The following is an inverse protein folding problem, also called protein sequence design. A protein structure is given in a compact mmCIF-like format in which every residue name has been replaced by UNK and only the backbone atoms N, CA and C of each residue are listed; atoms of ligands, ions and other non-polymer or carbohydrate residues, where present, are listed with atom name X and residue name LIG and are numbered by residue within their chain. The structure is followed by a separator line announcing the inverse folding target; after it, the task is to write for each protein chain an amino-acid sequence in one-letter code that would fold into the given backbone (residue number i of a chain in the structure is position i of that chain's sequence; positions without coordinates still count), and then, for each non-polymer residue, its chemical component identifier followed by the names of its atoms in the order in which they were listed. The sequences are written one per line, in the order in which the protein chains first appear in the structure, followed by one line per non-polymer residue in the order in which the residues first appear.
data_IF_948100670066
#
_entry.id   IF_948100670066
#
_cell.length_a   1.000
_cell.length_b   1.000
_cell.length_c   1.000
_cell.angle_alpha   90.00
_cell.angle_beta   90.00
_cell.angle_gamma   90.00
#
_symmetry.space_group_name_H-M   'P 1'
#
loop_
_entity.id
_entity.type
_entity.pdbx_description
1 polymer ?
#
# COMPACT_ATOMS: atom_id res chain seq x y z
N UNK A 1 21.64 -12.67 -20.35
CA UNK A 1 21.52 -11.03 -20.92
C UNK A 1 21.52 -9.67 -20.05
N UNK A 2 22.71 -9.26 -20.77
CA UNK A 2 23.43 -7.94 -19.56
C UNK A 2 22.59 -6.66 -20.12
N UNK A 3 21.81 -6.03 -19.15
CA UNK A 3 20.67 -5.18 -19.55
C UNK A 3 21.29 -3.57 -19.86
N UNK A 4 21.12 -2.93 -20.98
CA UNK A 4 21.91 -1.65 -21.14
C UNK A 4 21.35 -0.87 -19.84
N UNK A 5 22.33 0.33 -19.84
CA UNK A 5 22.43 1.60 -19.30
C UNK A 5 21.25 2.33 -19.69
N UNK A 6 20.73 2.21 -20.36
CA UNK A 6 19.45 2.97 -21.33
C UNK A 6 18.72 2.43 -20.49
N UNK A 7 18.37 1.19 -20.88
CA UNK A 7 17.11 0.35 -19.82
C UNK A 7 17.05 0.46 -18.36
N UNK A 8 18.30 0.81 -17.71
CA UNK A 8 17.90 0.80 -16.21
C UNK A 8 17.69 2.14 -15.74
N UNK A 9 18.23 3.26 -16.70
CA UNK A 9 17.42 4.93 -16.68
C UNK A 9 15.80 4.64 -16.56
N UNK A 10 15.56 4.18 -17.48
CA UNK A 10 14.49 3.72 -17.92
C UNK A 10 13.30 3.60 -17.28
N UNK A 11 13.63 2.14 -16.05
CA UNK A 11 13.10 2.19 -15.35
C UNK A 11 13.14 2.73 -13.94
N UNK A 12 14.50 3.12 -13.63
CA UNK A 12 14.52 4.81 -12.86
C UNK A 12 12.93 5.55 -12.80
N UNK A 13 13.23 5.77 -13.81
CA UNK A 13 12.13 7.18 -14.07
C UNK A 13 10.81 6.42 -14.37
N UNK A 14 10.43 5.34 -14.41
CA UNK A 14 9.16 4.48 -14.37
C UNK A 14 8.57 4.49 -13.08
N UNK A 15 9.56 4.01 -11.91
CA UNK A 15 9.61 3.88 -10.90
C UNK A 15 9.40 5.35 -9.73
N UNK A 16 9.98 6.22 -10.38
CA UNK A 16 9.53 7.35 -9.82
C UNK A 16 8.42 8.12 -9.97
N UNK A 17 8.03 7.66 -11.07
CA UNK A 17 6.66 8.32 -11.40
C UNK A 17 5.33 7.63 -11.01
N UNK A 18 5.31 5.90 -11.08
CA UNK A 18 4.39 5.40 -10.00
C UNK A 18 4.66 5.59 -8.62
N UNK A 19 5.70 5.71 -7.95
CA UNK A 19 5.72 6.34 -6.69
C UNK A 19 5.12 7.75 -6.27
N UNK A 20 4.98 8.39 -7.43
CA UNK A 20 4.60 9.94 -7.62
C UNK A 20 2.89 9.83 -7.14
N UNK A 21 2.52 9.20 -8.51
CA UNK A 21 1.38 8.79 -8.80
C UNK A 21 0.83 8.01 -7.55
N UNK A 22 1.52 7.40 -6.74
CA UNK A 22 0.56 6.43 -5.72
C UNK A 22 0.64 7.22 -4.90
N UNK A 23 1.87 8.12 -4.08
CA UNK A 23 1.12 9.59 -3.14
C UNK A 23 0.63 10.40 -3.43
N UNK A 24 -0.41 10.72 -4.73
CA UNK A 24 -1.10 11.95 -4.82
C UNK A 24 -2.48 11.64 -4.69
N UNK A 25 -2.75 10.48 -4.23
CA UNK A 25 -3.88 9.57 -4.25
C UNK A 25 -4.01 9.85 -2.52
N UNK A 26 -5.87 9.77 -2.15
CA UNK A 26 -5.40 9.71 -0.39
C UNK A 26 -5.25 8.21 -0.53
N UNK A 27 -4.97 8.33 1.22
CA UNK A 27 -4.68 7.10 1.81
C UNK A 27 -5.39 7.37 3.10
N UNK A 28 -5.95 5.63 3.56
CA UNK A 28 -6.59 5.67 4.47
C UNK A 28 -5.93 4.40 5.16
N UNK A 29 -6.68 4.28 6.68
CA UNK A 29 -6.60 3.48 7.92
C UNK A 29 -7.87 3.00 8.14
N UNK A 30 -7.33 1.64 8.20
CA UNK A 30 -8.53 0.95 9.21
C UNK A 30 -8.24 0.40 10.29
N UNK A 31 -9.09 0.73 11.41
CA UNK A 31 -8.50 0.39 12.86
C UNK A 31 -10.15 0.52 13.61
N UNK A 32 -9.72 -0.81 14.75
CA UNK A 32 -11.14 -0.59 15.67
C UNK A 32 -10.61 0.27 16.86
N UNK A 33 -11.71 1.04 17.61
CA UNK A 33 -11.23 1.58 19.03
C UNK A 33 -11.98 0.31 20.28
N UNK A 34 -11.39 0.48 20.79
CA UNK A 34 -11.19 -0.28 22.51
C UNK A 34 -11.05 -1.68 22.23
N UNK A 35 -11.34 -2.50 23.27
CA UNK A 35 -11.54 -4.16 23.18
C UNK A 35 -12.12 -4.93 21.86
N UNK A 36 -11.02 -5.28 20.86
CA UNK A 36 -12.07 -5.72 19.39
C UNK A 36 -11.89 -7.55 19.71
N UNK A 37 -12.93 -8.03 19.72
CA UNK A 37 -12.93 -9.32 19.57
C UNK A 37 -12.71 -10.10 18.36
N UNK A 38 -12.08 -11.32 18.06
CA UNK A 38 -11.40 -11.87 16.75
C UNK A 38 -12.25 -11.27 15.28
N UNK A 39 -13.57 -11.57 15.54
CA UNK A 39 -14.31 -11.49 14.29
C UNK A 39 -13.91 -9.99 13.64
N UNK A 40 -14.35 -9.23 14.86
CA UNK A 40 -13.85 -8.04 14.40
C UNK A 40 -12.43 -7.38 14.01
N UNK A 41 -11.69 -7.99 14.44
CA UNK A 41 -10.14 -7.92 14.07
C UNK A 41 -9.87 -8.43 12.51
N UNK A 42 -10.35 -9.62 12.67
CA UNK A 42 -10.64 -10.07 10.70
C UNK A 42 -11.13 -9.24 10.14
N UNK A 43 -12.65 -8.72 10.53
CA UNK A 43 -13.28 -8.02 9.61
C UNK A 43 -12.60 -6.62 9.35
N UNK A 44 -11.28 -6.16 10.50
CA UNK A 44 -11.04 -5.16 9.91
C UNK A 44 -9.17 -5.14 9.32
N UNK A 45 -8.73 -6.43 9.19
CA UNK A 45 -7.79 -7.08 8.04
C UNK A 45 -8.70 -7.35 6.63
N UNK A 46 -9.63 -7.73 6.62
CA UNK A 46 -10.45 -8.39 5.39
C UNK A 46 -10.24 -6.42 4.90
N UNK A 47 -11.34 -5.83 5.69
CA UNK A 47 -11.12 -4.23 4.80
C UNK A 47 -10.23 -3.63 4.37
N UNK A 48 -9.00 -3.68 5.23
CA UNK A 48 -7.96 -3.15 4.28
C UNK A 48 -7.22 -4.20 3.28
N UNK A 49 -7.61 -5.75 3.31
CA UNK A 49 -6.91 -6.10 2.09
C UNK A 49 -8.17 -5.59 0.54
N UNK A 50 -9.26 -5.22 1.00
CA UNK A 50 -10.27 -5.17 -0.08
C UNK A 50 -9.82 -3.20 -0.48
N UNK A 51 -9.31 -2.72 0.00
CA UNK A 51 -8.85 -1.82 0.14
C UNK A 51 -7.55 -1.30 -0.26
N UNK A 52 -6.77 -2.34 -0.43
CA UNK A 52 -5.87 -2.56 -1.20
C UNK A 52 -5.53 -1.67 -2.64
N UNK A 53 -4.51 -0.89 -3.15
CA UNK A 53 -2.94 -0.28 -2.35
C UNK A 53 -2.83 0.71 -1.58
N UNK A 54 -4.02 1.53 -1.18
CA UNK A 54 -3.84 3.01 -0.49
C UNK A 54 -4.14 2.50 0.93
N UNK A 55 -4.77 1.56 1.49
CA UNK A 55 -4.77 1.49 2.48
C UNK A 55 -3.70 0.71 3.41
N UNK A 56 -3.55 1.11 4.46
CA UNK A 56 -2.29 0.15 5.45
C UNK A 56 -2.62 -1.04 5.64
N UNK A 57 -1.85 -1.87 5.11
CA UNK A 57 -2.22 -3.53 5.30
C UNK A 57 -1.70 -4.00 7.19
N UNK A 58 -0.29 -3.43 7.35
CA UNK A 58 0.15 -3.27 8.68
C UNK A 58 0.21 -2.35 9.77
N UNK A 59 -1.24 -1.77 9.83
CA UNK A 59 -1.22 -0.45 10.80
C UNK A 59 -0.71 -0.76 11.83
N UNK A 60 0.15 -0.43 13.10
CA UNK A 60 0.17 -0.55 14.69
C UNK A 60 -0.58 0.44 15.34
N UNK A 61 -1.36 -0.14 15.84
CA UNK A 61 -2.57 0.74 16.91
C UNK A 61 -2.64 -0.12 18.57
#
# INVERSE_FOLDING_TARGET
PQQSKNQKRQREAAQLRALQQFGAVPHSFVFHRGRAGANLRHLCRDLRRLMEPYTARQLRV
#
